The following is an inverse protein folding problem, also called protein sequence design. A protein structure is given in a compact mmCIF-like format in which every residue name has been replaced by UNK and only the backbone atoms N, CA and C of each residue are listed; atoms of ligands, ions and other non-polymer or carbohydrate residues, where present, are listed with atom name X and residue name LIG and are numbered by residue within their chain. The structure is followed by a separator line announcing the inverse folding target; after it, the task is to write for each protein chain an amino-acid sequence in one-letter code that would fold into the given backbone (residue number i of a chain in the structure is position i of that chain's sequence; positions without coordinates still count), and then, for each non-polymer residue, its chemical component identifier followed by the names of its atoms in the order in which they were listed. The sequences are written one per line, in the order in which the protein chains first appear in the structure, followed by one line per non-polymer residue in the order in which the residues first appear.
data_IF_360165883093
#
_entry.id   IF_360165883093
#
_cell.length_a   1.000
_cell.length_b   1.000
_cell.length_c   1.000
_cell.angle_alpha   90.00
_cell.angle_beta   90.00
_cell.angle_gamma   90.00
#
_symmetry.space_group_name_H-M   'P 1'
#
loop_
_entity.id
_entity.type
_entity.pdbx_description
1 polymer ?
#
# COMPACT_ATOMS: atom_id res chain seq x y z
N UNK A 1 -0.94 -9.74 -15.32
CA UNK A 1 -0.55 -8.25 -15.20
C UNK A 1 0.80 -7.75 -14.97
N UNK A 2 1.58 -6.49 -14.95
CA UNK A 2 2.77 -6.23 -14.99
C UNK A 2 2.88 -5.82 -13.91
N UNK A 3 3.50 -5.85 -12.88
CA UNK A 3 3.76 -6.35 -11.46
C UNK A 3 4.03 -4.57 -11.07
N UNK A 4 4.79 -3.75 -12.39
CA UNK A 4 5.24 -2.11 -12.15
C UNK A 4 3.55 -1.03 -12.11
N UNK A 5 2.92 -1.81 -13.06
CA UNK A 5 1.26 -1.05 -13.36
C UNK A 5 0.62 -1.49 -12.07
N UNK A 6 0.64 -2.69 -11.34
CA UNK A 6 -0.47 -2.54 -10.36
C UNK A 6 0.61 -2.11 -8.89
N UNK A 7 1.65 -2.03 -8.94
CA UNK A 7 2.31 -1.05 -7.74
C UNK A 7 2.16 0.62 -8.04
N UNK A 8 2.09 1.08 -9.13
CA UNK A 8 1.27 2.52 -9.61
C UNK A 8 -0.48 2.32 -9.22
N UNK A 9 -0.82 1.81 -9.57
CA UNK A 9 -2.17 1.81 -8.76
C UNK A 9 -2.39 1.75 -7.52
N UNK A 10 -1.44 1.20 -6.77
CA UNK A 10 -1.32 0.60 -5.58
C UNK A 10 -1.21 2.01 -4.70
N UNK A 11 -0.27 2.57 -5.16
CA UNK A 11 0.21 3.96 -4.74
C UNK A 11 -0.81 5.28 -5.20
N UNK A 12 -1.07 5.25 -6.35
CA UNK A 12 -2.15 6.12 -6.54
C UNK A 12 -3.53 6.19 -5.97
N UNK A 13 -3.97 4.67 -5.22
CA UNK A 13 -4.82 4.63 -5.07
C UNK A 13 -4.76 5.25 -2.96
N UNK A 14 -3.56 4.85 -2.55
CA UNK A 14 -3.33 5.05 -1.32
C UNK A 14 -3.45 6.62 -1.07
N UNK A 15 -2.23 7.36 -2.22
CA UNK A 15 -2.32 9.03 -2.23
C UNK A 15 -3.90 9.68 -2.24
N UNK A 16 -4.63 9.17 -2.92
CA UNK A 16 -5.83 9.59 -3.09
C UNK A 16 -7.13 9.34 -1.84
N UNK A 17 -6.76 8.08 -1.19
CA UNK A 17 -8.01 7.83 -0.49
C UNK A 17 -7.28 7.32 0.88
N UNK A 18 -5.79 7.42 1.28
CA UNK A 18 -5.53 7.07 2.61
C UNK A 18 -5.09 8.36 3.03
N UNK A 19 -4.38 9.36 2.00
CA UNK A 19 -3.39 10.14 2.61
C UNK A 19 -3.88 11.36 2.16
N UNK A 20 -5.44 11.96 1.14
CA UNK A 20 -5.77 12.79 1.03
C UNK A 20 -5.24 13.83 -0.07
N UNK A 21 -4.20 12.63 -1.28
CA UNK A 21 -3.23 13.65 -1.94
C UNK A 21 -1.77 13.84 -1.46
N UNK A 22 -1.63 14.05 0.13
CA UNK A 22 -0.59 14.40 0.91
C UNK A 22 0.87 13.36 0.06
N UNK A 23 1.60 14.01 -1.06
CA UNK A 23 2.56 13.36 -0.80
C UNK A 23 3.82 13.13 0.54
N UNK A 24 3.69 13.84 1.27
CA UNK A 24 4.97 14.10 2.14
C UNK A 24 4.55 12.88 3.25
N UNK A 25 3.28 12.83 3.31
CA UNK A 25 2.82 11.42 4.19
C UNK A 25 2.80 10.36 3.53
N UNK A 26 2.42 9.97 2.48
CA UNK A 26 2.43 9.01 1.16
C UNK A 26 3.78 8.26 1.40
N UNK A 27 4.66 9.47 0.96
CA UNK A 27 6.39 8.90 1.11
C UNK A 27 7.27 8.37 2.39
N UNK A 28 6.79 9.14 3.56
CA UNK A 28 7.26 8.19 4.26
C UNK A 28 6.47 7.22 4.89
N UNK A 29 5.26 6.89 4.90
CA UNK A 29 4.49 5.64 5.14
C UNK A 29 5.53 4.53 3.93
N UNK A 30 5.68 4.68 3.16
CA UNK A 30 6.23 3.53 2.05
C UNK A 30 7.29 3.11 2.28
N UNK A 31 8.13 4.36 3.09
CA UNK A 31 9.08 3.83 3.97
C UNK A 31 9.21 3.08 4.98
N UNK A 32 7.90 3.16 6.24
CA UNK A 32 7.47 2.71 7.15
C UNK A 32 7.26 1.27 7.00
N UNK A 33 7.99 0.41 8.06
CA UNK A 33 7.63 -0.85 8.25
C UNK A 33 6.46 -0.68 8.97
N UNK A 34 5.44 -1.82 8.10
CA UNK A 34 4.44 -2.04 8.94
C UNK A 34 3.87 -2.85 9.81
N UNK A 35 3.71 -3.21 11.22
CA UNK A 35 3.23 -4.71 11.06
C UNK A 35 2.49 -5.34 10.71
N UNK A 36 1.23 -4.84 10.29
CA UNK A 36 -0.19 -5.82 10.25
C UNK A 36 0.63 -6.24 8.58
N UNK A 37 1.77 -5.97 8.47
CA UNK A 37 2.27 -6.40 7.13
C UNK A 37 3.49 -7.33 7.48
N UNK A 38 3.62 -8.19 8.62
CA UNK A 38 4.89 -8.64 9.24
C UNK A 38 6.04 -7.90 9.18
N UNK A 39 6.25 -6.43 9.42
CA UNK A 39 6.84 -5.66 9.65
C UNK A 39 7.52 -5.07 8.16
N UNK A 40 6.99 -5.63 6.64
CA UNK A 40 7.26 -4.75 5.74
C UNK A 40 7.26 -3.54 5.58
N UNK A 41 7.67 -3.12 4.87
CA UNK A 41 7.52 -1.29 4.17
C UNK A 41 6.32 -1.53 2.64
N UNK A 42 5.52 -0.97 2.68
CA UNK A 42 4.76 -0.67 1.51
C UNK A 42 5.56 -0.99 0.04
N UNK A 43 6.67 -0.38 -0.05
CA UNK A 43 8.01 0.12 -0.85
C UNK A 43 8.10 -1.18 -1.14
N UNK A 44 8.74 -1.92 -0.33
CA UNK A 44 9.30 -3.39 -0.32
C UNK A 44 8.47 -4.32 -0.97
N UNK A 45 7.06 -4.22 -0.63
CA UNK A 45 5.95 -5.59 -1.09
C UNK A 45 5.53 -5.09 -2.77
N UNK A 46 5.80 -3.44 -2.69
CA UNK A 46 5.26 -3.51 -4.11
C UNK A 46 6.29 -3.40 -5.29
N UNK A 47 7.45 -3.90 -4.97
CA UNK A 47 8.44 -4.17 -5.74
C UNK A 47 8.08 -6.42 -5.97
N UNK A 48 7.29 -6.81 -5.92
CA UNK A 48 6.86 -8.12 -6.17
C UNK A 48 5.26 -8.24 -6.10
N UNK A 49 4.66 -9.34 -7.11
CA UNK A 49 3.75 -9.49 -7.41
C UNK A 49 2.75 -10.01 -6.43
N UNK A 50 3.30 -10.44 -5.51
CA UNK A 50 2.82 -11.13 -4.36
C UNK A 50 2.69 -10.07 -2.83
N UNK A 51 3.24 -9.12 -3.27
CA UNK A 51 3.91 -8.21 -2.18
C UNK A 51 2.91 -6.95 -2.20
N UNK A 52 2.44 -6.66 -3.64
CA UNK A 52 1.48 -6.01 -4.30
C UNK A 52 -0.25 -6.70 -3.64
N UNK A 53 -0.20 -8.29 -3.76
CA UNK A 53 -1.82 -8.46 -3.29
C UNK A 53 -1.95 -8.02 -1.91
N UNK A 54 -0.90 -8.62 -1.07
CA UNK A 54 -1.08 -8.17 0.34
C UNK A 54 -1.05 -6.69 0.56
N UNK A 55 -0.38 -5.63 0.27
CA UNK A 55 -0.41 -4.44 0.21
C UNK A 55 -2.47 -3.93 -0.32
N UNK A 56 -2.76 -4.42 -1.05
CA UNK A 56 -3.76 -4.28 -1.89
C UNK A 56 -5.10 -4.57 -0.84
N UNK A 57 -4.69 -5.74 -0.25
CA UNK A 57 -5.75 -6.39 1.13
C UNK A 57 -6.05 -5.49 1.98
N UNK A 58 -4.46 -5.21 2.22
CA UNK A 58 -4.37 -4.18 3.64
C UNK A 58 -5.11 -2.46 3.10
N UNK A 59 -5.01 -2.01 2.09
CA UNK A 59 -5.32 -0.81 2.19
C UNK A 59 -6.93 -0.96 1.79
N UNK A 60 -7.53 -2.55 1.40
CA UNK A 60 -8.81 -2.67 1.35
C UNK A 60 -9.56 -1.99 2.47
N UNK A 61 -8.67 -2.82 3.49
CA UNK A 61 -9.16 -3.07 5.13
C UNK A 61 -8.63 -1.90 5.61
N UNK A 62 -8.10 -0.58 5.47
CA UNK A 62 -8.00 0.58 5.80
C UNK A 62 -9.58 1.36 5.85
N UNK A 63 -9.53 1.32 4.02
CA UNK A 63 -10.41 2.13 3.45
C UNK A 63 -12.05 1.55 4.37
N UNK A 64 -12.32 0.39 4.18
CA UNK A 64 -13.39 -0.22 4.31
C UNK A 64 -13.79 -0.72 6.18
N UNK A 65 -12.76 -0.47 6.84
CA UNK A 65 -12.72 -0.94 7.68
C UNK A 65 -13.00 -2.38 7.88
N UNK A 66 -12.88 -3.26 7.20
CA UNK A 66 -13.47 -4.98 7.73
C UNK A 66 -12.55 -5.55 8.27
N UNK A 67 -12.97 -5.28 9.76
CA UNK A 67 -12.37 -6.26 10.54
C UNK A 67 -13.25 -8.00 10.57
N UNK A 68 -12.82 -8.46 9.86
CA UNK A 68 -13.17 -9.87 10.12
C UNK A 68 -12.63 -10.36 10.76
#
# INVERSE_FOLDING_TARGET
MDSDQKAKELFEDALKNLFDGDEQLISRWLETPVPALAGESPQTLMGTPTGCEVLERYIKKLKYGDYS
#
